data_IF_422792818316
#
_entry.id   IF_422792818316
#
_cell.length_a   1.000
_cell.length_b   1.000
_cell.length_c   1.000
_cell.angle_alpha   90.00
_cell.angle_beta   90.00
_cell.angle_gamma   90.00
#
_symmetry.space_group_name_H-M   'P 1'
#
loop_
_entity.id
_entity.type
_entity.pdbx_description
1 polymer ?
#
# COMPACT_ATOMS: atom_id res chain seq x y z
N UNK A 1 34.45 34.75 -25.25
CA UNK A 1 32.74 33.97 -25.34
C UNK A 1 31.52 35.29 -25.35
N UNK A 2 30.76 35.20 -26.35
CA UNK A 2 29.72 35.45 -26.15
C UNK A 2 28.92 35.87 -25.35
N UNK A 3 28.15 37.71 -25.19
CA UNK A 3 28.04 37.74 -23.43
C UNK A 3 26.41 36.80 -24.00
N UNK A 4 25.93 36.77 -25.29
CA UNK A 4 24.55 36.06 -25.29
C UNK A 4 24.66 34.54 -24.52
N UNK A 5 25.54 33.88 -24.92
CA UNK A 5 26.28 32.27 -24.51
C UNK A 5 26.24 32.06 -23.06
N UNK A 6 26.79 33.90 -22.73
CA UNK A 6 26.93 33.22 -21.07
C UNK A 6 25.34 34.14 -20.21
N UNK A 7 24.71 34.76 -20.67
CA UNK A 7 23.29 34.95 -20.39
C UNK A 7 22.73 33.91 -20.55
N UNK A 8 22.42 33.03 -21.37
CA UNK A 8 21.56 31.99 -22.24
C UNK A 8 21.64 30.67 -20.73
N UNK A 9 23.08 30.43 -20.58
CA UNK A 9 23.65 29.32 -19.85
C UNK A 9 23.34 30.00 -18.18
N UNK A 10 23.54 31.03 -17.83
CA UNK A 10 23.15 31.54 -16.41
C UNK A 10 21.75 31.16 -16.28
N UNK A 11 20.31 31.60 -17.14
CA UNK A 11 19.30 31.74 -16.94
C UNK A 11 19.16 29.84 -16.87
N UNK A 12 19.52 28.90 -17.80
CA UNK A 12 19.14 28.03 -17.68
C UNK A 12 19.45 27.09 -16.46
N UNK A 13 20.94 27.51 -15.87
CA UNK A 13 20.88 27.46 -14.51
C UNK A 13 20.01 27.66 -13.31
N UNK A 14 20.08 28.68 -13.45
CA UNK A 14 19.10 28.93 -12.70
C UNK A 14 17.73 28.68 -12.93
N UNK A 15 17.08 27.91 -14.01
CA UNK A 15 15.54 27.66 -13.71
C UNK A 15 16.50 25.82 -13.19
N UNK A 16 17.02 25.10 -13.44
CA UNK A 16 17.46 23.98 -12.76
C UNK A 16 17.61 23.96 -11.55
N UNK A 17 18.06 24.85 -10.81
CA UNK A 17 18.20 25.38 -9.61
C UNK A 17 16.92 25.44 -9.01
N UNK A 18 15.51 26.03 -9.34
CA UNK A 18 14.43 26.26 -8.89
C UNK A 18 13.27 24.89 -8.88
N UNK A 19 13.43 24.05 -9.55
CA UNK A 19 12.53 22.69 -9.66
C UNK A 19 12.09 21.78 -8.68
N UNK A 20 13.69 21.86 -7.76
CA UNK A 20 14.03 21.16 -6.63
C UNK A 20 12.67 21.77 -5.10
N UNK A 21 12.53 22.94 -5.57
CA UNK A 21 11.78 23.46 -4.40
C UNK A 21 10.22 23.41 -4.93
N UNK A 22 10.08 23.42 -6.20
CA UNK A 22 8.82 23.37 -6.20
C UNK A 22 7.97 22.19 -6.42
N UNK A 23 8.90 20.93 -6.22
CA UNK A 23 8.40 19.53 -5.98
C UNK A 23 8.16 19.74 -4.05
N UNK A 24 8.83 20.20 -3.37
CA UNK A 24 8.51 19.98 -1.84
C UNK A 24 7.11 20.65 -2.07
N UNK A 25 6.71 21.50 -2.19
CA UNK A 25 5.67 22.56 -1.89
C UNK A 25 4.12 21.29 -1.93
N UNK A 26 4.35 20.70 -3.06
CA UNK A 26 2.64 19.43 -2.97
C UNK A 26 3.31 18.24 -2.00
N UNK A 27 4.33 17.89 -1.42
CA UNK A 27 4.72 16.88 -0.95
C UNK A 27 3.75 16.54 0.26
N UNK A 28 3.29 15.38 0.97
CA UNK A 28 2.84 15.25 2.30
C UNK A 28 3.67 15.28 3.66
N UNK A 29 4.52 15.06 2.97
CA UNK A 29 5.48 15.07 4.10
C UNK A 29 6.91 16.71 4.04
N UNK A 30 6.75 17.41 4.91
CA UNK A 30 8.09 18.78 5.06
C UNK A 30 9.18 18.35 5.65
N UNK A 31 9.71 18.69 5.50
CA UNK A 31 11.45 18.92 6.65
C UNK A 31 11.12 19.70 7.81
N UNK A 32 11.09 19.27 8.98
CA UNK A 32 10.75 20.02 9.89
C UNK A 32 12.28 20.37 10.56
N UNK A 33 11.88 21.49 11.41
CA UNK A 33 13.17 22.02 12.46
C UNK A 33 13.29 21.34 13.82
N UNK A 34 14.88 21.26 14.32
CA UNK A 34 14.94 20.00 15.23
C UNK A 34 15.02 18.98 15.17
N UNK A 35 14.28 17.98 16.12
CA UNK A 35 14.52 16.28 16.33
C UNK A 35 13.66 15.82 15.84
N UNK A 36 12.40 16.91 15.26
CA UNK A 36 11.05 15.66 14.76
C UNK A 36 11.05 15.38 13.41
N UNK A 37 12.21 15.91 12.76
CA UNK A 37 12.41 15.68 11.38
C UNK A 37 11.60 15.73 9.79
N UNK A 38 10.25 14.94 10.32
CA UNK A 38 9.51 15.79 9.24
C UNK A 38 8.09 15.72 10.10
N UNK A 39 7.13 16.85 9.15
CA UNK A 39 5.62 16.85 9.58
C UNK A 39 5.01 16.70 8.25
N UNK A 40 3.63 15.98 8.99
CA UNK A 40 2.39 15.09 7.65
C UNK A 40 1.49 16.31 7.32
N UNK A 41 1.42 16.55 6.29
CA UNK A 41 0.86 17.14 5.92
C UNK A 41 -0.58 17.34 4.79
N UNK A 42 -1.73 16.23 5.39
CA UNK A 42 -2.53 15.76 5.10
C UNK A 42 -3.81 16.09 3.31
N UNK A 43 -3.64 18.09 3.38
CA UNK A 43 -4.35 18.55 3.02
C UNK A 43 -3.32 18.72 1.54
N UNK A 44 -2.23 18.24 1.77
CA UNK A 44 -1.64 18.20 0.48
C UNK A 44 -2.12 16.84 -0.66
N UNK A 45 -2.60 15.78 -0.33
CA UNK A 45 -3.09 14.86 -0.79
C UNK A 45 -3.44 15.44 -2.18
N UNK A 46 -3.42 14.98 -3.20
CA UNK A 46 -3.88 14.92 -4.26
C UNK A 46 -4.87 13.97 -5.00
N UNK A 47 -6.23 13.70 -5.00
CA UNK A 47 -6.94 12.60 -4.97
C UNK A 47 -6.79 12.74 -6.92
N UNK A 48 -6.21 11.47 -7.53
CA UNK A 48 -6.72 11.62 -9.00
C UNK A 48 -8.11 11.09 -9.00
N UNK A 49 -8.73 10.56 -8.37
CA UNK A 49 -10.43 10.13 -8.56
C UNK A 49 -11.26 11.45 -8.12
N UNK A 50 -12.21 11.39 -9.44
CA UNK A 50 -13.19 12.07 -8.98
C UNK A 50 -14.49 11.78 -7.46
N UNK A 51 -15.19 12.25 -7.16
CA UNK A 51 -15.94 11.83 -6.10
C UNK A 51 -16.54 10.87 -6.50
N UNK A 52 -17.48 10.51 -7.58
CA UNK A 52 -18.04 9.65 -8.51
C UNK A 52 -17.55 8.18 -8.31
N UNK A 53 -15.95 8.50 -8.34
CA UNK A 53 -15.47 7.09 -8.96
C UNK A 53 -15.19 6.43 -7.39
N UNK A 54 -15.18 7.21 -6.21
CA UNK A 54 -14.74 6.98 -4.96
C UNK A 54 -15.68 6.28 -4.38
N UNK A 55 -17.80 6.85 -4.71
CA UNK A 55 -18.42 6.28 -4.58
C UNK A 55 -18.91 4.93 -4.74
N UNK A 56 -18.46 4.83 -5.68
CA UNK A 56 -18.39 3.50 -7.20
C UNK A 56 -17.29 2.71 -6.55
N UNK A 57 -16.23 2.64 -6.02
CA UNK A 57 -15.32 1.86 -5.12
C UNK A 57 -15.71 1.35 -3.68
N UNK A 58 -16.52 2.39 -3.24
CA UNK A 58 -16.49 2.33 -2.01
C UNK A 58 -17.97 1.22 -2.19
N UNK A 59 -18.91 1.29 -2.82
CA UNK A 59 -20.13 0.56 -2.97
C UNK A 59 -19.86 -1.08 -3.39
N UNK A 60 -18.69 -1.18 -4.08
CA UNK A 60 -17.86 -2.33 -4.90
C UNK A 60 -17.59 -3.08 -3.17
N UNK A 61 -16.77 -2.18 -2.79
CA UNK A 61 -15.77 -2.58 -1.70
C UNK A 61 -16.88 -3.34 -0.48
N UNK A 62 -18.17 -2.48 -0.45
CA UNK A 62 -19.02 -3.07 0.47
C UNK A 62 -20.15 -4.11 -0.11
N UNK A 63 -19.99 -4.23 -0.91
CA UNK A 63 -20.70 -5.27 -2.20
C UNK A 63 -19.90 -6.75 -1.95
N UNK A 64 -18.76 -6.82 -2.14
CA UNK A 64 -17.72 -7.46 -2.04
C UNK A 64 -17.30 -8.45 -1.01
N UNK A 65 -17.66 -7.58 0.22
CA UNK A 65 -17.18 -7.77 1.57
C UNK A 65 -15.46 -7.41 1.75
N UNK A 66 -14.88 -6.66 0.37
CA UNK A 66 -13.45 -6.08 1.26
C UNK A 66 -13.34 -5.23 1.79
N UNK A 67 -14.40 -4.37 2.04
CA UNK A 67 -14.93 -2.64 2.78
C UNK A 67 -14.38 -3.09 4.74
N UNK A 68 -14.72 -4.55 4.93
CA UNK A 68 -14.53 -4.91 6.29
C UNK A 68 -12.52 -4.75 6.91
N UNK A 69 -11.80 -5.57 5.24
CA UNK A 69 -10.00 -5.64 5.64
C UNK A 69 -9.95 -4.07 5.37
N UNK A 70 -10.28 -3.50 4.25
CA UNK A 70 -9.45 -2.04 4.14
C UNK A 70 -9.71 -1.16 4.93
N UNK A 71 -10.82 -0.89 5.55
CA UNK A 71 -11.05 0.04 6.62
C UNK A 71 -10.31 -0.34 8.15
N UNK A 72 -10.01 -1.78 8.27
CA UNK A 72 -8.95 -1.54 9.12
C UNK A 72 -7.24 -1.74 8.85
N UNK A 73 -6.80 -1.23 7.74
CA UNK A 73 -5.73 -1.66 7.23
C UNK A 73 -5.56 -3.06 6.72
N UNK A 74 -6.37 -3.65 6.64
CA UNK A 74 -5.86 -5.55 6.81
C UNK A 74 -6.10 -5.97 4.80
N UNK A 75 -4.82 -7.24 4.74
CA UNK A 75 -4.90 -6.81 3.19
C UNK A 75 -6.23 -7.90 2.80
N UNK A 76 -6.91 -7.99 1.99
CA UNK A 76 -8.20 -8.35 1.34
C UNK A 76 -7.59 -9.76 0.95
N UNK A 77 -8.68 -10.92 1.37
CA UNK A 77 -7.87 -12.23 1.36
C UNK A 77 -7.87 -12.72 -0.47
N UNK A 78 -7.16 -13.45 -0.90
CA UNK A 78 -7.65 -14.31 -2.27
C UNK A 78 -9.00 -14.52 -2.60
N UNK A 79 -9.98 -13.94 -3.10
CA UNK A 79 -11.19 -14.93 -3.58
C UNK A 79 -10.99 -15.89 -4.37
N UNK A 80 -9.66 -15.99 -4.96
CA UNK A 80 -9.48 -17.77 -6.02
C UNK A 80 -8.77 -18.58 -4.91
N UNK A 81 -9.33 -18.97 -3.84
CA UNK A 81 -9.26 -19.76 -3.31
C UNK A 81 -9.98 -21.34 -3.55
N UNK A 82 -10.81 -20.99 -4.62
CA UNK A 82 -11.36 -21.99 -5.47
C UNK A 82 -12.08 -22.36 -4.04
N UNK A 83 -13.59 -23.74 -4.55
CA UNK A 83 -14.33 -23.89 -3.65
C UNK A 83 -14.81 -24.66 -2.38
N UNK A 84 -13.22 -24.47 -1.70
CA UNK A 84 -12.70 -25.16 -0.19
C UNK A 84 -12.72 -26.49 -0.62
N UNK A 85 -12.56 -27.48 0.93
CA UNK A 85 -12.85 -28.65 0.73
C UNK A 85 -14.17 -28.19 1.70
N UNK A 86 -14.48 -29.51 1.46
CA UNK A 86 -15.66 -30.08 1.81
C UNK A 86 -15.39 -30.60 2.88
N UNK A 87 -16.36 -30.95 3.74
CA UNK A 87 -16.69 -31.79 5.32
C UNK A 87 -16.01 -32.95 4.95
N UNK A 88 -16.44 -33.80 4.20
CA UNK A 88 -16.02 -34.96 3.98
C UNK A 88 -14.82 -35.17 3.63
N UNK A 89 -14.03 -34.00 2.90
CA UNK A 89 -12.83 -34.30 1.88
C UNK A 89 -11.51 -33.94 3.50
N UNK A 90 -12.13 -32.86 4.64
CA UNK A 90 -11.33 -32.58 5.70
C UNK A 90 -11.35 -33.66 6.33
N UNK A 91 -11.81 -34.78 6.97
CA UNK A 91 -12.77 -35.57 7.59
C UNK A 91 -11.65 -36.43 6.93
N UNK A 92 -11.67 -37.01 5.93
CA UNK A 92 -11.25 -38.41 5.14
C UNK A 92 -9.08 -37.82 5.02
N UNK A 93 -9.10 -36.85 5.14
CA UNK A 93 -7.61 -36.04 5.34
C UNK A 93 -6.94 -36.11 6.81
N UNK A 94 -7.86 -36.09 7.52
CA UNK A 94 -7.80 -36.06 9.11
C UNK A 94 -6.99 -37.69 9.87
N UNK A 95 -8.00 -38.76 8.69
CA UNK A 95 -8.16 -40.01 9.18
C UNK A 95 -7.42 -40.42 8.10
N UNK A 96 -6.49 -40.17 7.31
CA UNK A 96 -5.24 -41.16 6.37
C UNK A 96 -4.03 -40.29 6.40
N UNK A 97 -4.31 -38.94 7.27
CA UNK A 97 -3.17 -38.65 8.00
C UNK A 97 -2.05 -39.19 8.91
N UNK A 98 -0.66 -39.66 7.98
CA UNK A 98 0.22 -40.43 8.83
C UNK A 98 0.60 -40.18 10.36
N UNK A 99 1.36 -41.23 11.02
CA UNK A 99 1.84 -40.79 12.50
C UNK A 99 2.66 -39.96 12.46
N UNK A 100 3.62 -39.57 11.37
CA UNK A 100 4.84 -38.68 11.27
C UNK A 100 4.23 -37.39 10.88
N UNK A 101 3.39 -36.97 10.03
CA UNK A 101 2.42 -35.71 9.56
C UNK A 101 2.01 -35.19 11.01
N UNK A 102 1.31 -36.53 11.71
CA UNK A 102 0.37 -36.10 12.72
C UNK A 102 1.46 -35.22 13.85
N UNK A 103 2.56 -36.10 14.11
CA UNK A 103 3.42 -35.55 15.08
C UNK A 103 4.11 -34.36 15.00
N UNK A 104 4.28 -34.34 13.91
CA UNK A 104 4.78 -32.83 12.90
C UNK A 104 3.84 -31.56 13.15
N UNK A 105 2.43 -32.16 12.94
CA UNK A 105 1.43 -30.47 13.53
C UNK A 105 1.16 -30.66 14.61
N UNK A 106 1.54 -31.69 15.60
CA UNK A 106 1.51 -31.41 17.19
C UNK A 106 2.76 -30.93 17.47
N UNK A 107 3.51 -30.85 17.01
CA UNK A 107 4.66 -29.83 16.98
C UNK A 107 5.05 -29.01 17.09
N UNK A 108 4.51 -28.06 15.42
CA UNK A 108 4.10 -27.40 14.97
C UNK A 108 2.71 -25.94 16.21
N UNK A 109 1.92 -26.77 16.20
CA UNK A 109 0.44 -26.41 17.27
C UNK A 109 0.81 -26.68 18.59
N UNK A 110 1.43 -27.01 19.33
CA UNK A 110 1.05 -26.94 20.72
C UNK A 110 1.90 -26.21 21.14
N UNK A 111 3.21 -25.64 20.40
CA UNK A 111 4.43 -25.02 21.05
C UNK A 111 4.52 -25.60 22.06
N UNK A 112 6.67 -25.56 21.86
CA UNK A 112 7.03 -26.09 22.34
C UNK A 112 7.45 -25.61 24.33
#
# INVERSE_FOLDING_TARGET
>A
MSKTRTTALFSLLAAVLVVPAAAQASSLWHPAPGEQGFTFHPDHSTSTKTRAEVLRELEQAKADGSYFYLQRGLAVPSRASGPGKTRAEVLKELVDMTPTERAYMNELYSGS
#
